data_IF_138780712803
#
_entry.id   IF_138780712803
#
_cell.length_a   1.000
_cell.length_b   1.000
_cell.length_c   1.000
_cell.angle_alpha   90.00
_cell.angle_beta   90.00
_cell.angle_gamma   90.00
#
_symmetry.space_group_name_H-M   'P 1'
#
loop_
_entity.id
_entity.type
_entity.pdbx_description
1 polymer ?
#
# COMPACT_ATOMS: atom_id res chain seq x y z
N UNK A 1 5.06 -15.34 -17.48
CA UNK A 1 3.84 -15.09 -17.25
C UNK A 1 2.99 -15.19 -16.43
N UNK A 2 1.99 -14.32 -16.29
CA UNK A 2 1.12 -13.53 -15.36
C UNK A 2 0.48 -14.65 -15.01
N UNK A 3 0.81 -14.77 -13.44
CA UNK A 3 -0.11 -15.45 -12.39
C UNK A 3 -1.14 -14.21 -12.66
N UNK A 4 -2.39 -14.84 -13.02
CA UNK A 4 -3.43 -14.28 -12.19
C UNK A 4 -4.04 -14.87 -11.01
N UNK A 5 -3.42 -13.54 -10.02
CA UNK A 5 -4.19 -13.99 -9.07
C UNK A 5 -4.63 -12.64 -8.07
N UNK A 6 -6.21 -12.08 -8.98
CA UNK A 6 -6.71 -10.71 -7.90
C UNK A 6 -7.55 -11.40 -8.96
N UNK A 7 -8.82 -11.19 -8.42
CA UNK A 7 -10.58 -11.10 -8.53
C UNK A 7 -11.14 -9.60 -7.95
N UNK A 8 -11.66 -9.08 -8.30
CA UNK A 8 -11.97 -7.81 -7.92
C UNK A 8 -13.67 -7.36 -7.83
N UNK A 9 -13.66 -6.81 -6.68
CA UNK A 9 -15.31 -6.94 -6.43
C UNK A 9 -15.86 -5.28 -6.12
N UNK A 10 -16.25 -4.25 -7.24
CA UNK A 10 -16.23 -2.40 -6.80
C UNK A 10 -17.46 -2.44 -6.27
N UNK A 11 -17.58 -1.67 -5.53
CA UNK A 11 -18.63 -0.79 -4.90
C UNK A 11 -18.83 0.61 -4.70
N UNK A 12 -18.73 1.25 -5.65
CA UNK A 12 -19.28 3.13 -5.67
C UNK A 12 -19.84 3.42 -6.67
N UNK A 13 -20.35 4.82 -6.38
CA UNK A 13 -21.79 4.98 -7.48
C UNK A 13 -21.17 6.12 -8.67
N UNK A 14 -19.50 6.14 -7.69
CA UNK A 14 -18.94 8.18 -8.21
C UNK A 14 -17.52 7.54 -9.27
N UNK A 15 -16.81 6.36 -8.63
CA UNK A 15 -15.16 6.03 -9.08
C UNK A 15 -15.26 5.10 -9.73
N UNK A 16 -16.27 4.38 -10.77
CA UNK A 16 -16.44 3.64 -11.35
C UNK A 16 -16.24 3.91 -13.19
N UNK A 17 -17.07 4.91 -12.92
CA UNK A 17 -16.91 5.56 -14.63
C UNK A 17 -15.62 6.04 -14.96
N UNK A 18 -14.81 5.86 -15.53
CA UNK A 18 -13.62 5.11 -16.19
C UNK A 18 -11.95 5.00 -15.25
N UNK A 19 -12.41 3.55 -14.62
CA UNK A 19 -11.70 3.23 -13.19
C UNK A 19 -10.36 2.98 -14.07
N UNK A 20 -8.78 2.84 -13.47
CA UNK A 20 -7.83 2.86 -14.00
C UNK A 20 -7.18 2.02 -12.68
N UNK A 21 -6.84 0.76 -12.92
CA UNK A 21 -5.72 0.26 -12.05
C UNK A 21 -4.47 0.55 -11.28
N UNK A 22 -4.43 1.87 -11.83
CA UNK A 22 -3.19 2.72 -11.35
C UNK A 22 -4.08 3.95 -10.42
N UNK A 23 -5.03 4.29 -10.84
CA UNK A 23 -5.72 4.98 -9.69
C UNK A 23 -6.08 4.54 -8.58
N UNK A 24 -6.20 3.18 -8.23
CA UNK A 24 -6.06 2.91 -6.77
C UNK A 24 -5.63 3.30 -5.81
N UNK A 25 -4.58 3.13 -6.23
CA UNK A 25 -3.32 3.68 -5.22
C UNK A 25 -3.74 5.33 -4.96
N UNK A 26 -4.27 6.24 -5.32
CA UNK A 26 -4.62 7.60 -5.35
C UNK A 26 -5.88 7.41 -4.67
N UNK A 27 -6.50 6.60 -4.43
CA UNK A 27 -7.40 6.53 -3.65
C UNK A 27 -7.90 6.26 -1.86
N UNK A 28 -6.54 7.21 -1.39
CA UNK A 28 -6.16 7.11 0.05
C UNK A 28 -6.77 7.18 1.25
N UNK A 29 -8.32 7.96 0.87
CA UNK A 29 -9.30 7.92 1.94
C UNK A 29 -10.30 6.66 1.50
N UNK A 30 -10.26 5.94 1.10
CA UNK A 30 -10.86 4.18 1.18
C UNK A 30 -10.64 3.17 2.12
N UNK A 31 -11.41 2.90 2.30
CA UNK A 31 -11.32 1.55 2.66
C UNK A 31 -11.21 0.17 2.53
N UNK A 32 -10.19 -0.36 2.35
CA UNK A 32 -10.30 -1.47 1.90
C UNK A 32 -10.25 -2.98 1.97
N UNK A 33 -10.59 -4.06 1.91
CA UNK A 33 -10.81 -5.27 2.36
C UNK A 33 -10.53 -6.41 1.34
N UNK A 34 -9.15 -7.27 1.38
CA UNK A 34 -8.54 -8.09 1.05
C UNK A 34 -8.68 -9.47 1.62
N UNK A 35 -9.47 -10.50 0.65
CA UNK A 35 -9.57 -11.60 1.27
C UNK A 35 -8.40 -12.72 0.38
N UNK A 36 -7.38 -13.20 1.30
CA UNK A 36 -6.38 -14.06 1.31
C UNK A 36 -6.74 -15.17 1.45
N UNK A 37 -7.24 -15.85 0.21
CA UNK A 37 -7.73 -17.60 -0.20
C UNK A 37 -6.10 -18.34 -0.27
N UNK A 38 -5.91 -18.72 0.82
CA UNK A 38 -4.86 -19.87 0.83
C UNK A 38 -4.91 -20.93 0.67
N UNK A 39 -6.15 -21.92 0.18
CA UNK A 39 -6.28 -23.15 -0.46
C UNK A 39 -6.96 -23.38 -2.04
N UNK A 40 -7.45 -21.96 -2.81
CA UNK A 40 -8.13 -22.03 -3.73
C UNK A 40 -6.94 -21.86 -5.11
N UNK A 41 -6.67 -22.47 -5.89
CA UNK A 41 -5.98 -22.30 -6.99
C UNK A 41 -6.03 -20.98 -7.79
N UNK A 42 -5.36 -20.51 -7.99
CA UNK A 42 -5.66 -18.85 -8.75
C UNK A 42 -6.20 -19.48 -10.02
N UNK A 43 -6.37 -20.60 -10.66
CA UNK A 43 -7.00 -21.18 -12.69
C UNK A 43 -8.68 -21.01 -11.63
N UNK A 44 -9.18 -21.61 -10.56
CA UNK A 44 -10.16 -21.94 -9.60
C UNK A 44 -10.86 -20.43 -8.94
N UNK A 45 -10.33 -19.79 -8.36
CA UNK A 45 -10.92 -18.58 -8.09
C UNK A 45 -12.15 -17.81 -8.73
N UNK A 46 -12.24 -18.01 -9.89
CA UNK A 46 -12.88 -17.03 -10.85
C UNK A 46 -14.40 -18.06 -10.58
N UNK A 47 -14.26 -19.32 -10.55
CA UNK A 47 -15.26 -20.43 -10.41
C UNK A 47 -15.79 -20.82 -8.89
N UNK A 48 -15.26 -20.94 -7.88
CA UNK A 48 -15.27 -20.62 -6.20
C UNK A 48 -15.85 -19.79 -5.86
N UNK A 49 -15.98 -18.47 -6.68
CA UNK A 49 -16.34 -17.12 -5.61
C UNK A 49 -17.36 -16.62 -7.07
N UNK A 50 -17.76 -17.31 -7.86
CA UNK A 50 -18.75 -16.92 -8.54
C UNK A 50 -19.79 -16.85 -8.21
N UNK A 51 -20.47 -17.80 -7.08
CA UNK A 51 -21.90 -17.66 -6.19
C UNK A 51 -22.06 -16.46 -5.31
N UNK A 52 -20.54 -16.48 -4.99
CA UNK A 52 -20.47 -14.80 -4.36
C UNK A 52 -20.57 -13.57 -4.63
N UNK A 53 -20.27 -13.82 -5.94
CA UNK A 53 -20.23 -12.43 -6.75
C UNK A 53 -22.09 -12.08 -7.09
N UNK A 54 -22.29 -13.43 -7.22
CA UNK A 54 -23.85 -12.93 -7.07
C UNK A 54 -25.04 -12.36 -6.32
N UNK A 55 -24.35 -12.98 -5.47
CA UNK A 55 -25.11 -12.84 -3.81
C UNK A 55 -24.77 -11.42 -3.29
N UNK A 56 -23.47 -10.92 -3.19
CA UNK A 56 -22.58 -9.36 -3.54
C UNK A 56 -23.90 -8.67 -4.49
N UNK A 57 -23.43 -9.03 -5.65
CA UNK A 57 -24.23 -8.12 -6.70
C UNK A 57 -25.95 -7.71 -6.75
N UNK A 58 -26.23 -8.57 -5.65
CA UNK A 58 -28.01 -8.70 -5.55
C UNK A 58 -28.07 -8.32 -4.17
N UNK A 59 -27.14 -8.23 -3.25
CA UNK A 59 -27.21 -6.85 -2.32
C UNK A 59 -26.79 -5.46 -2.57
N UNK A 60 -26.22 -5.37 -4.19
CA UNK A 60 -25.49 -4.07 -3.78
C UNK A 60 -26.67 -3.68 -5.19
N UNK A 61 -27.73 -4.45 -5.90
CA UNK A 61 -28.36 -4.20 -6.88
C UNK A 61 -29.56 -3.37 -6.32
N UNK A 62 -29.74 -4.04 -4.66
CA UNK A 62 -30.88 -3.33 -4.32
C UNK A 62 -30.55 -1.87 -3.23
N UNK A 63 -28.99 -1.61 -3.20
CA UNK A 63 -28.63 -0.54 -2.77
C UNK A 63 -28.08 0.75 -4.38
N UNK A 64 -28.94 0.04 -5.31
CA UNK A 64 -28.48 1.39 -6.44
C UNK A 64 -27.13 1.54 -6.61
N UNK A 65 -26.07 0.62 -6.75
CA UNK A 65 -25.01 0.23 -7.53
C UNK A 65 -24.97 -0.87 -8.80
N UNK A 66 -24.57 0.20 -9.64
CA UNK A 66 -24.60 -1.00 -10.88
C UNK A 66 -24.05 -1.17 -11.96
N UNK A 67 -22.29 -1.62 -11.14
CA UNK A 67 -21.04 -2.01 -12.19
C UNK A 67 -20.65 -2.65 -11.20
N UNK A 68 -20.17 -3.60 -11.94
CA UNK A 68 -19.25 -5.25 -11.64
C UNK A 68 -17.89 -4.70 -12.46
N UNK A 69 -16.58 -4.73 -11.88
CA UNK A 69 -15.70 -4.61 -12.71
C UNK A 69 -14.88 -5.65 -12.08
N UNK A 70 -14.22 -6.38 -13.18
CA UNK A 70 -13.16 -7.50 -12.93
C UNK A 70 -12.18 -7.01 -13.09
N UNK A 71 -11.42 -7.14 -12.38
CA UNK A 71 -9.31 -6.20 -12.72
C UNK A 71 -8.74 -7.43 -12.51
N UNK A 72 -7.74 -8.00 -13.58
CA UNK A 72 -6.92 -8.89 -13.27
C UNK A 72 -5.62 -8.11 -12.90
N UNK A 73 -4.82 -8.78 -11.49
CA UNK A 73 -3.80 -8.31 -11.31
C UNK A 73 -2.59 -9.09 -10.75
N UNK A 74 -1.85 -9.03 -9.93
CA UNK A 74 -0.48 -9.68 -9.53
C UNK A 74 -0.28 -9.54 -8.23
N UNK A 75 0.28 -10.22 -7.67
CA UNK A 75 0.83 -10.23 -6.08
C UNK A 75 1.70 -8.93 -5.96
N UNK A 76 2.10 -8.58 -6.83
CA UNK A 76 3.32 -7.49 -6.84
C UNK A 76 2.18 -5.95 -6.82
N UNK A 77 0.94 -6.02 -7.68
CA UNK A 77 0.30 -4.86 -7.43
C UNK A 77 -0.40 -4.38 -6.13
N UNK A 78 -0.50 -5.85 -5.68
CA UNK A 78 -1.27 -5.98 -4.27
C UNK A 78 -0.64 -5.58 -2.94
N UNK A 79 0.88 -5.78 -3.42
CA UNK A 79 1.84 -5.50 -2.48
C UNK A 79 2.05 -3.87 -2.55
N UNK A 80 1.90 -3.40 -3.43
CA UNK A 80 2.35 -1.29 -3.28
C UNK A 80 0.47 -0.89 -3.07
N UNK A 81 0.01 -1.73 -3.10
CA UNK A 81 -1.32 -1.07 -2.62
C UNK A 81 -1.93 -0.85 -0.88
N UNK A 82 -1.24 -2.39 -0.97
CA UNK A 82 -0.73 -2.17 1.38
C UNK A 82 0.14 -1.32 1.29
N UNK A 83 1.59 -1.17 0.58
CA UNK A 83 2.91 -0.48 0.96
C UNK A 83 2.35 0.69 1.89
N UNK A 84 2.70 1.32 3.02
CA UNK A 84 2.73 2.59 3.49
C UNK A 84 1.20 2.78 4.11
N UNK A 85 0.22 1.84 4.27
CA UNK A 85 -0.72 1.73 4.81
C UNK A 85 -1.21 1.15 6.19
N UNK A 86 -2.04 1.79 6.98
CA UNK A 86 -2.41 0.99 7.91
C UNK A 86 -3.33 -0.22 7.30
N UNK A 87 -2.84 -1.39 7.46
CA UNK A 87 -3.29 -3.06 7.72
C UNK A 87 -3.97 -3.40 9.14
N UNK A 88 -4.64 -3.83 9.09
CA UNK A 88 -5.32 -5.44 9.80
C UNK A 88 -5.16 -6.37 9.42
N UNK A 89 -4.58 -7.59 9.81
CA UNK A 89 -4.19 -8.51 9.02
C UNK A 89 -4.85 -9.67 10.33
N UNK A 90 -5.56 -10.02 9.64
CA UNK A 90 -7.21 -11.61 10.67
C UNK A 90 -6.61 -13.12 9.93
N UNK A 91 -6.02 -13.84 10.29
CA UNK A 91 -5.48 -15.46 9.95
C UNK A 91 -7.04 -16.05 9.97
N UNK A 92 -6.74 -16.95 9.62
CA UNK A 92 -7.85 -17.86 9.60
C UNK A 92 -8.98 -17.79 10.58
N UNK A 93 -8.89 -18.15 11.82
CA UNK A 93 -9.03 -17.99 13.13
C UNK A 93 -9.74 -16.47 13.78
N UNK A 94 -8.60 -15.74 13.70
CA UNK A 94 -8.76 -13.67 13.90
C UNK A 94 -10.06 -13.77 12.75
N UNK A 95 -9.91 -14.23 11.58
CA UNK A 95 -11.14 -13.75 10.89
C UNK A 95 -12.65 -14.57 11.28
N UNK A 96 -12.78 -15.39 11.75
CA UNK A 96 -13.89 -16.07 11.83
C UNK A 96 -13.94 -15.39 13.61
N UNK A 97 -13.13 -15.14 14.43
CA UNK A 97 -13.27 -14.75 15.47
C UNK A 97 -13.96 -13.27 15.41
N UNK A 98 -13.45 -12.39 14.16
CA UNK A 98 -13.90 -10.84 14.18
C UNK A 98 -14.79 -10.82 13.25
N UNK A 99 -15.58 -11.73 12.31
CA UNK A 99 -16.67 -11.45 12.04
C UNK A 99 -17.93 -11.69 13.05
N UNK A 100 -17.91 -12.51 13.92
CA UNK A 100 -18.86 -12.98 14.99
C UNK A 100 -18.80 -11.85 15.89
N UNK A 101 -17.80 -11.49 16.51
CA UNK A 101 -17.32 -10.21 17.53
C UNK A 101 -18.01 -8.88 17.16
N UNK A 102 -18.05 -8.60 18.08
CA UNK A 102 -18.74 -6.44 18.50
C UNK A 102 -17.53 -5.77 17.75
N UNK A 103 -16.23 -6.42 17.64
CA UNK A 103 -15.42 -5.55 17.86
C UNK A 103 -14.98 -4.80 16.03
N UNK A 104 -14.53 -3.43 16.37
CA UNK A 104 -14.48 -2.06 15.64
C UNK A 104 -13.26 -1.32 15.39
N UNK A 105 -12.69 -1.70 14.46
CA UNK A 105 -11.59 -1.43 13.96
C UNK A 105 -11.09 -0.21 13.08
N UNK A 106 -10.56 0.49 13.27
CA UNK A 106 -10.36 2.02 12.05
C UNK A 106 -8.70 1.51 11.46
N UNK A 107 -8.78 0.86 10.07
CA UNK A 107 -7.60 0.76 9.70
C UNK A 107 -8.04 1.04 8.35
N UNK A 108 -7.10 1.37 7.04
CA UNK A 108 -7.48 1.87 5.88
C UNK A 108 -7.22 0.26 5.12
N UNK A 109 -6.87 -0.84 5.70
CA UNK A 109 -6.63 -2.27 5.01
C UNK A 109 -7.13 -3.35 5.97
N UNK A 110 -7.71 -4.09 5.73
CA UNK A 110 -8.25 -5.38 5.97
C UNK A 110 -8.03 -6.43 5.27
N UNK A 111 -6.75 -7.62 5.75
CA UNK A 111 -6.35 -8.57 5.23
C UNK A 111 -6.80 -10.01 6.29
N UNK A 112 -8.02 -10.58 5.54
CA UNK A 112 -9.02 -11.20 6.08
C UNK A 112 -8.29 -12.88 5.34
N UNK A 113 -7.00 -13.91 6.40
CA UNK A 113 -7.39 -15.12 5.37
C UNK A 113 -8.74 -16.28 5.26
N UNK A 114 -9.16 -16.33 4.12
CA UNK A 114 -9.94 -17.22 3.96
C UNK A 114 -9.58 -18.76 3.01
N UNK A 115 -10.73 -20.04 4.05
CA UNK A 115 -10.59 -20.96 3.05
C UNK A 115 -11.32 -21.68 2.10
N UNK A 116 -11.48 -21.19 0.94
CA UNK A 116 -12.35 -20.97 -0.27
C UNK A 116 -13.65 -21.01 0.42
N UNK A 117 -13.72 -20.26 1.49
CA UNK A 117 -15.28 -20.70 2.12
C UNK A 117 -16.25 -19.01 1.83
N UNK A 118 -17.52 -19.17 0.96
CA UNK A 118 -18.40 -18.59 0.99
C UNK A 118 -18.46 -17.31 1.75
N UNK A 119 -19.79 -17.92 3.02
CA UNK A 119 -19.73 -17.32 4.03
C UNK A 119 -19.58 -16.35 4.80
N UNK A 120 -18.03 -16.53 5.00
CA UNK A 120 -17.52 -15.39 5.87
C UNK A 120 -17.27 -14.49 4.65
N UNK A 121 -17.02 -14.30 3.78
CA UNK A 121 -16.98 -12.94 2.97
C UNK A 121 -18.33 -12.35 3.17
N UNK A 122 -19.79 -12.86 2.88
CA UNK A 122 -20.77 -12.41 3.02
C UNK A 122 -21.02 -12.08 4.46
N UNK A 123 -20.39 -12.62 5.86
CA UNK A 123 -20.63 -11.84 7.14
C UNK A 123 -19.04 -10.59 7.26
N UNK A 124 -18.51 -10.40 6.23
CA UNK A 124 -17.47 -9.35 6.71
C UNK A 124 -17.93 -8.33 5.62
N UNK A 125 -19.28 -8.37 4.46
CA UNK A 125 -19.81 -7.69 4.20
C UNK A 125 -21.05 -7.03 4.99
N UNK A 126 -21.77 -7.69 5.35
CA UNK A 126 -22.44 -7.31 7.11
C UNK A 126 -21.95 -6.26 7.90
N UNK A 127 -20.84 -6.60 8.27
CA UNK A 127 -20.04 -5.70 9.41
C UNK A 127 -19.38 -4.52 8.17
N UNK A 128 -19.10 -4.59 6.95
CA UNK A 128 -17.92 -3.40 6.25
C UNK A 128 -19.26 -3.08 4.74
N UNK A 129 -20.44 -2.58 4.88
CA UNK A 129 -21.35 -2.77 4.07
C UNK A 129 -20.40 -1.12 2.71
N UNK A 130 -20.29 -1.30 1.89
CA UNK A 130 -19.36 -0.10 1.16
C UNK A 130 -18.12 -0.11 1.24
N UNK A 131 -17.07 -1.55 1.26
CA UNK A 131 -15.82 -1.31 1.57
C UNK A 131 -15.30 -1.54 -0.18
N UNK A 132 -14.37 -1.27 -0.90
CA UNK A 132 -13.86 -2.09 -1.96
C UNK A 132 -13.23 -3.29 -1.81
N UNK A 133 -13.36 -4.67 -2.30
CA UNK A 133 -12.85 -5.33 -1.49
C UNK A 133 -12.28 -6.51 -2.52
N UNK A 134 -11.33 -6.99 -2.52
CA UNK A 134 -9.99 -8.05 -3.40
C UNK A 134 -10.18 -9.40 -2.30
N UNK A 135 -10.06 -10.41 -3.61
CA UNK A 135 -10.00 -11.85 -3.24
C UNK A 135 -8.70 -11.94 -4.29
N UNK A 136 -8.29 -12.28 -3.76
CA UNK A 136 -6.68 -12.66 -4.04
C UNK A 136 -6.54 -14.06 -3.53
N UNK A 137 -5.25 -15.25 -4.33
CA UNK A 137 -4.67 -15.96 -3.98
C UNK A 137 -3.29 -16.49 -3.89
N UNK A 138 -2.44 -15.09 -3.73
CA UNK A 138 -1.11 -14.66 -3.25
C UNK A 138 -0.75 -15.59 -1.72
N UNK A 139 0.39 -15.83 -2.21
CA UNK A 139 1.49 -16.00 -0.58
C UNK A 139 1.42 -14.93 0.37
N UNK A 140 1.12 -14.78 1.60
CA UNK A 140 1.75 -14.23 2.61
C UNK A 140 3.03 -14.18 1.99
N UNK A 141 3.83 -14.74 1.85
CA UNK A 141 5.16 -14.03 1.77
C UNK A 141 5.39 -13.06 0.25
N UNK A 142 4.24 -13.38 -0.17
CA UNK A 142 4.59 -12.67 -1.49
C UNK A 142 3.85 -11.00 -1.54
N UNK A 143 3.18 -10.70 0.02
CA UNK A 143 2.22 -9.62 -0.10
C UNK A 143 2.88 -9.13 1.28
N UNK A 144 4.03 -9.75 2.45
CA UNK A 144 4.09 -9.19 3.62
C UNK A 144 5.94 -9.67 3.40
N UNK A 145 6.62 -8.83 4.23
CA UNK A 145 7.89 -8.62 4.24
C UNK A 145 8.24 -9.45 5.29
N UNK A 146 7.68 -9.36 6.63
CA UNK A 146 7.34 -9.76 7.67
C UNK A 146 5.92 -10.00 8.30
N UNK A 147 5.52 -11.31 8.52
CA UNK A 147 3.69 -11.58 8.41
C UNK A 147 3.67 -11.34 9.96
N UNK A 148 5.11 -11.34 10.87
CA UNK A 148 4.61 -11.10 12.29
C UNK A 148 4.59 -9.57 12.64
N UNK A 149 4.69 -8.82 11.80
CA UNK A 149 4.65 -7.42 11.99
C UNK A 149 3.65 -7.47 11.85
N UNK A 150 2.76 -8.17 10.35
CA UNK A 150 1.40 -7.98 10.27
C UNK A 150 0.82 -8.15 11.28
N UNK A 151 0.69 -9.67 11.72
CA UNK A 151 -0.19 -9.85 12.84
C UNK A 151 -0.03 -9.01 14.49
N UNK A 152 1.11 -8.48 14.63
CA UNK A 152 0.83 -6.96 15.56
C UNK A 152 0.47 -5.91 15.07
N UNK A 153 0.07 -5.81 13.75
CA UNK A 153 -0.23 -3.63 13.48
C UNK A 153 1.06 -3.11 13.07
N UNK A 154 2.08 -3.66 12.98
CA UNK A 154 3.24 -3.21 12.96
C UNK A 154 3.59 -2.57 11.16
N UNK A 155 4.37 -2.05 10.89
CA UNK A 155 4.85 -2.06 9.41
C UNK A 155 5.30 -2.68 9.19
N UNK A 156 4.87 -3.75 8.02
CA UNK A 156 5.05 -4.88 7.59
C UNK A 156 6.13 -4.85 5.97
N UNK A 157 6.61 -3.55 6.03
CA UNK A 157 6.96 -3.34 4.58
C UNK A 157 9.10 -2.42 5.16
N UNK A 158 10.31 -3.76 5.89
CA UNK A 158 10.98 -3.19 6.11
C UNK A 158 11.77 -2.19 4.40
N UNK A 159 12.71 -1.11 5.36
CA UNK A 159 13.50 -0.40 4.15
C UNK A 159 14.07 -1.14 3.78
N UNK A 160 14.66 -1.55 2.45
CA UNK A 160 15.64 -2.55 1.82
C UNK A 160 17.11 -1.65 2.15
N UNK A 161 18.41 -2.79 2.69
CA UNK A 161 19.19 -2.28 3.59
C UNK A 161 19.97 -1.66 2.11
N UNK A 162 19.76 -1.76 0.73
CA UNK A 162 20.41 -1.55 -0.25
C UNK A 162 20.00 0.40 -0.27
N UNK A 163 18.60 0.64 -0.27
CA UNK A 163 18.22 2.12 -0.23
C UNK A 163 18.14 2.82 1.14
N UNK A 164 18.25 2.41 2.39
CA UNK A 164 18.97 3.01 3.93
C UNK A 164 20.44 2.78 3.42
N UNK A 165 21.31 2.35 2.72
CA UNK A 165 22.45 2.82 2.62
C UNK A 165 22.92 3.39 1.53
N UNK A 166 22.14 3.90 0.19
CA UNK A 166 22.37 4.65 -0.71
C UNK A 166 21.79 5.98 -0.03
N UNK A 167 20.70 6.31 0.52
CA UNK A 167 20.51 7.35 1.25
C UNK A 167 21.33 8.27 2.23
N UNK A 168 22.27 7.20 3.04
CA UNK A 168 23.29 7.30 4.24
C UNK A 168 24.16 7.97 3.42
N UNK A 169 24.76 7.39 1.86
CA UNK A 169 25.78 8.02 1.15
C UNK A 169 25.31 9.04 0.52
N UNK A 170 24.33 8.97 0.17
CA UNK A 170 23.85 10.62 -0.08
C UNK A 170 23.83 11.68 0.54
N UNK A 171 23.03 11.69 1.98
CA UNK A 171 23.70 12.19 2.96
C UNK A 171 24.76 12.78 3.45
N UNK A 172 25.65 11.96 3.57
CA UNK A 172 27.34 12.12 4.22
C UNK A 172 28.06 13.01 2.60
N UNK A 173 27.37 12.74 1.43
CA UNK A 173 28.19 14.00 -0.08
C UNK A 173 27.59 14.83 0.21
N UNK A 174 26.68 15.20 0.91
CA UNK A 174 25.74 16.50 1.13
C UNK A 174 26.44 17.00 2.39
N UNK A 175 27.09 16.54 3.53
CA UNK A 175 27.37 16.70 4.49
C UNK A 175 28.57 17.56 4.49
N UNK A 176 29.50 16.53 3.67
CA UNK A 176 30.69 17.16 3.29
C UNK A 176 31.37 18.22 2.57
N UNK A 177 29.90 18.64 1.32
CA UNK A 177 29.87 19.46 0.42
C UNK A 177 29.74 21.07 1.48
N UNK A 178 28.95 20.82 2.16
CA UNK A 178 28.37 22.23 3.21
C UNK A 178 29.63 22.47 4.02
N UNK A 179 30.13 21.32 4.49
CA UNK A 179 31.29 22.00 5.15
C UNK A 179 32.54 22.58 4.60
N UNK A 180 32.63 21.71 2.89
CA UNK A 180 33.60 22.37 1.87
C UNK A 180 33.30 23.98 1.66
N UNK A 181 32.06 23.55 2.05
CA UNK A 181 31.42 24.89 1.26
C UNK A 181 31.39 26.37 2.14
N UNK A 182 31.24 25.90 3.59
CA UNK A 182 31.15 26.36 4.52
C UNK A 182 32.72 27.09 4.85
N UNK A 183 33.84 26.85 4.54
CA UNK A 183 35.09 26.64 4.84
C UNK A 183 35.49 27.68 3.58
N UNK A 184 35.23 27.49 2.32
CA UNK A 184 35.31 27.85 1.09
C UNK A 184 35.08 29.85 1.54
N UNK A 185 33.76 29.57 1.54
CA UNK A 185 33.10 30.93 2.12
C UNK A 185 33.60 32.30 3.13
N UNK A 186 34.46 31.27 4.47
CA UNK A 186 34.86 31.84 5.75
C UNK A 186 36.67 32.13 5.14
N UNK A 187 37.20 31.77 3.77
CA UNK A 187 38.48 32.47 3.18
C UNK A 187 38.10 33.96 3.28
N UNK A 188 38.41 34.66 4.21
CA UNK A 188 39.06 35.64 3.66
C UNK A 188 40.18 36.47 3.01
N UNK A 189 40.15 37.54 2.63
CA UNK A 189 41.12 37.86 1.86
C UNK A 189 42.12 38.47 2.93
N UNK A 190 43.45 37.63 2.74
CA UNK A 190 44.93 38.52 3.27
C UNK A 190 44.67 39.93 3.09
N UNK A 191 44.76 40.56 4.28
CA UNK A 191 44.92 41.72 4.54
C UNK A 191 45.94 43.12 3.49
N UNK A 192 46.53 42.43 3.88
CA UNK A 192 48.35 42.47 2.87
C UNK A 192 48.07 42.95 1.49
N UNK A 193 46.66 42.57 0.81
CA UNK A 193 46.32 42.86 -0.76
C UNK A 193 45.40 43.96 -0.41
N UNK A 194 45.00 43.97 0.71
CA UNK A 194 43.85 45.38 0.37
C UNK A 194 44.81 46.56 0.85
N UNK A 195 45.50 46.24 1.47
CA UNK A 195 46.62 47.81 2.09
C UNK A 195 47.24 48.25 0.67
N UNK A 196 47.94 47.03 -0.04
CA UNK A 196 48.68 47.45 -1.44
C UNK A 196 47.86 47.92 -2.46
N UNK A 197 46.73 47.60 -2.41
CA UNK A 197 45.56 48.26 -3.39
C UNK A 197 45.42 49.87 -2.93
N UNK A 198 45.15 49.93 -2.08
CA UNK A 198 44.88 51.34 -1.19
C UNK A 198 46.26 51.85 -1.41
N UNK A 199 47.39 51.79 -1.88
CA UNK A 199 48.63 52.47 -1.94
C UNK A 199 48.80 52.56 -2.96
N UNK A 200 48.62 52.03 -3.95
CA UNK A 200 48.47 52.03 -5.76
C UNK A 200 47.46 53.27 -5.94
N UNK A 201 46.24 53.35 -5.18
CA UNK A 201 45.03 54.18 -5.74
C UNK A 201 45.07 55.65 -5.05
N UNK A 202 46.41 55.76 -4.41
CA UNK A 202 46.79 57.00 -3.61
C UNK A 202 47.92 57.87 -4.32
N UNK A 203 48.66 57.01 -5.46
CA UNK A 203 49.87 57.51 -6.10
C UNK A 203 49.40 58.26 -7.97
N UNK A 204 47.99 58.16 -8.27
CA UNK A 204 47.57 58.70 -8.49
C UNK A 204 46.83 59.95 -9.03
#
# INVERSE_FOLDING_TARGET
MYVLCIYVCFISNKDIQGFDPNSVLNLSENVFNIFLDTKTNNSDIKTVYSSIFSVIYKIWKNNKYNSKVTIDGTCSSMKELIKGRSLKYLDELGTEEYVNSDDVFNFSIFVYTVNGQPDIIQQVYKKHPNYISYIITCKESELFDNIEDAKDNKNVFHTNPNILSQLMIVFLIFFFLFIGFYVLINISTPKIYEEKQLIINKEH
#
